data_IF_057428135494
#
_entry.id   IF_057428135494
#
_cell.length_a   1.000
_cell.length_b   1.000
_cell.length_c   1.000
_cell.angle_alpha   90.00
_cell.angle_beta   90.00
_cell.angle_gamma   90.00
#
_symmetry.space_group_name_H-M   'P 1'
#
loop_
_entity.id
_entity.type
_entity.pdbx_description
1 polymer ?
#
# COMPACT_ATOMS: atom_id res chain seq x y z
N UNK A 1 -6.60 -1.58 -3.62
CA UNK A 1 -7.46 -1.09 -2.39
C UNK A 1 -7.61 0.44 -2.47
N UNK A 2 -9.05 1.21 -3.11
CA UNK A 2 -9.88 2.65 -2.93
C UNK A 2 -10.37 2.51 -1.78
N UNK A 3 -10.33 3.44 -0.77
CA UNK A 3 -11.16 3.59 0.58
C UNK A 3 -11.60 4.64 0.00
N UNK A 4 -12.80 4.43 -0.29
CA UNK A 4 -14.27 5.48 -0.32
C UNK A 4 -14.88 6.01 0.76
N UNK A 5 -14.84 6.89 1.45
CA UNK A 5 -15.19 7.41 2.43
C UNK A 5 -17.19 7.52 2.46
N UNK A 6 -17.21 7.69 1.12
CA UNK A 6 -18.79 7.62 1.21
C UNK A 6 -19.27 6.81 -0.80
N UNK A 7 -19.55 5.96 -0.66
CA UNK A 7 -20.11 5.34 -1.62
C UNK A 7 -21.48 5.63 -1.46
N UNK A 8 -22.16 6.73 -2.69
CA UNK A 8 -23.53 6.59 -2.82
C UNK A 8 -24.35 5.36 -2.92
N UNK A 9 -24.05 4.44 -2.84
CA UNK A 9 -24.66 3.44 -2.53
C UNK A 9 -25.00 2.48 -1.18
N UNK A 10 -23.69 3.01 -0.34
CA UNK A 10 -24.07 2.51 1.36
C UNK A 10 -23.56 3.59 2.00
N UNK A 11 -24.29 3.72 3.28
CA UNK A 11 -24.70 4.68 4.58
C UNK A 11 -22.89 3.95 5.39
N UNK A 12 -22.24 2.82 4.89
CA UNK A 12 -21.50 2.61 5.87
C UNK A 12 -19.66 2.83 5.10
N UNK A 13 -18.53 2.86 5.51
CA UNK A 13 -17.04 2.75 4.92
C UNK A 13 -17.21 1.87 4.10
N UNK A 14 -16.89 1.86 2.86
CA UNK A 14 -16.86 0.58 2.01
C UNK A 14 -15.48 0.59 1.45
N UNK A 15 -14.61 -0.50 1.17
CA UNK A 15 -13.57 -0.65 0.79
C UNK A 15 -13.51 -1.67 -0.31
N UNK A 16 -13.19 -0.66 -2.01
CA UNK A 16 -13.08 -1.00 -2.94
C UNK A 16 -11.62 -1.76 -3.88
N UNK A 17 -11.84 -2.67 -3.84
CA UNK A 17 -10.73 -2.97 -4.98
C UNK A 17 -10.71 -3.53 -6.28
N UNK A 18 -10.18 -3.14 -7.13
CA UNK A 18 -10.71 -3.51 -8.58
C UNK A 18 -10.05 -4.61 -9.49
N UNK A 19 -9.23 -5.36 -7.97
CA UNK A 19 -8.49 -6.29 -8.75
C UNK A 19 -9.78 -7.91 -8.60
N UNK A 20 -10.34 -7.37 -7.10
CA UNK A 20 -10.89 -8.41 -7.27
C UNK A 20 -12.03 -8.85 -8.00
N UNK A 21 -12.31 -8.17 -9.33
CA UNK A 21 -12.57 -8.60 -10.34
C UNK A 21 -12.09 -9.82 -11.22
N UNK A 22 -10.90 -9.85 -11.04
CA UNK A 22 -10.22 -10.14 -11.85
C UNK A 22 -9.69 -11.81 -11.66
N UNK A 23 -10.42 -13.01 -11.51
CA UNK A 23 -9.89 -14.00 -11.04
C UNK A 23 -8.36 -14.44 -11.26
N UNK A 24 -7.60 -14.04 -11.39
CA UNK A 24 -6.50 -14.36 -11.20
C UNK A 24 -5.66 -13.45 -10.39
N UNK A 25 -5.81 -12.32 -10.38
CA UNK A 25 -5.48 -11.48 -8.88
C UNK A 25 -6.39 -11.54 -7.67
N UNK A 26 -7.67 -11.99 -7.70
CA UNK A 26 -8.47 -11.96 -6.90
C UNK A 26 -8.07 -12.86 -5.16
N UNK A 27 -6.77 -14.18 -5.58
CA UNK A 27 -6.85 -14.70 -4.37
C UNK A 27 -5.43 -14.60 -3.86
N UNK A 28 -5.16 -13.94 -3.44
CA UNK A 28 -3.55 -13.61 -2.60
C UNK A 28 -4.03 -13.51 -0.51
N UNK A 29 -3.07 -13.48 -0.06
CA UNK A 29 -2.26 -13.87 1.32
C UNK A 29 -3.34 -12.08 2.03
N UNK A 30 -4.44 -12.92 2.91
CA UNK A 30 -4.86 -11.60 3.69
C UNK A 30 -4.07 -10.78 3.94
N UNK A 31 -2.60 -11.26 4.63
CA UNK A 31 -1.60 -9.92 5.44
C UNK A 31 -1.26 -9.53 4.32
N UNK A 32 -1.20 -9.74 3.09
CA UNK A 32 -0.30 -9.20 2.05
C UNK A 32 -1.43 -8.02 1.67
N UNK A 33 -2.45 -8.29 2.01
CA UNK A 33 -4.07 -6.60 1.66
C UNK A 33 -3.13 -6.16 2.65
N UNK A 34 -3.46 -6.18 4.29
CA UNK A 34 -3.56 -5.76 5.04
C UNK A 34 -2.04 -4.55 4.91
N UNK A 35 -0.84 -5.39 4.75
CA UNK A 35 0.19 -4.86 4.61
C UNK A 35 0.11 -3.62 3.76
N UNK A 36 -0.45 -3.74 2.41
CA UNK A 36 -0.70 -2.68 1.53
C UNK A 36 -1.15 -1.18 2.06
N UNK A 37 -2.19 -1.16 3.21
CA UNK A 37 -2.96 -0.32 3.65
C UNK A 37 -1.73 -0.15 4.55
N UNK A 38 -1.21 -0.89 5.20
CA UNK A 38 -0.46 -0.14 6.36
C UNK A 38 0.69 0.52 5.94
N UNK A 39 1.33 -0.01 4.70
CA UNK A 39 2.51 0.55 3.87
C UNK A 39 2.15 2.26 3.58
N UNK A 40 0.87 2.04 2.83
CA UNK A 40 0.12 3.60 2.31
C UNK A 40 -0.47 4.64 3.60
N UNK A 41 -0.65 4.12 4.39
CA UNK A 41 -0.88 4.98 5.72
C UNK A 41 0.32 5.56 6.34
N UNK A 42 1.30 4.63 6.28
CA UNK A 42 2.70 5.06 6.48
C UNK A 42 3.23 6.08 5.88
N UNK A 43 3.30 5.57 4.18
CA UNK A 43 3.95 6.94 3.49
C UNK A 43 2.66 8.20 3.47
N UNK A 44 1.95 8.30 3.87
CA UNK A 44 1.29 9.52 3.85
C UNK A 44 1.88 9.96 5.52
N UNK A 45 2.30 9.84 6.11
CA UNK A 45 2.40 10.05 7.61
C UNK A 45 1.44 9.76 8.58
N UNK A 46 0.94 8.21 8.22
CA UNK A 46 -0.33 7.47 8.80
C UNK A 46 -0.05 6.63 10.16
N UNK A 47 1.58 7.20 10.61
CA UNK A 47 2.11 6.05 11.45
C UNK A 47 1.28 5.52 12.48
N UNK A 48 -0.12 6.46 13.36
CA UNK A 48 -0.20 6.13 14.34
C UNK A 48 -1.68 5.03 14.17
N UNK A 49 -2.18 5.75 13.08
CA UNK A 49 -3.44 4.96 12.22
C UNK A 49 -2.88 3.55 12.03
N UNK A 50 -1.95 3.76 11.52
CA UNK A 50 -1.23 2.07 10.89
C UNK A 50 -0.99 1.24 12.07
N UNK A 51 -0.62 1.80 13.35
CA UNK A 51 -0.03 0.86 14.52
C UNK A 51 -1.61 0.32 15.14
N UNK A 52 -2.60 1.07 15.22
CA UNK A 52 -3.94 1.30 15.60
C UNK A 52 -4.81 -0.15 14.38
N UNK A 53 -4.43 0.33 13.30
CA UNK A 53 -5.10 -0.94 12.64
C UNK A 53 -4.77 -2.15 12.78
N UNK A 54 -3.38 -2.35 12.68
CA UNK A 54 -2.10 -3.44 12.31
C UNK A 54 -3.03 -4.24 14.20
N UNK A 55 -2.71 -3.96 15.02
CA UNK A 55 -3.47 -3.49 16.44
C UNK A 55 -4.69 -4.75 16.81
N UNK A 56 -5.50 -3.91 15.71
CA UNK A 56 -7.34 -4.41 15.65
C UNK A 56 -6.99 -5.56 14.57
N UNK A 57 -6.48 -5.88 13.44
CA UNK A 57 -6.42 -6.67 12.45
C UNK A 57 -6.13 -7.81 13.18
N UNK A 58 -4.66 -7.83 14.01
CA UNK A 58 -4.20 -8.51 14.56
C UNK A 58 -4.68 -9.53 15.70
N UNK A 59 -5.44 -8.54 16.22
CA UNK A 59 -6.43 -9.43 17.27
C UNK A 59 -7.15 -9.66 16.64
N UNK A 60 -8.22 -9.10 15.93
CA UNK A 60 -9.39 -9.91 15.11
C UNK A 60 -9.54 -10.95 14.36
N UNK A 61 -8.62 -11.09 13.43
CA UNK A 61 -8.01 -12.16 12.15
C UNK A 61 -6.97 -13.32 13.30
N UNK A 62 -6.94 -12.88 14.73
CA UNK A 62 -6.13 -13.99 15.28
C UNK A 62 -4.94 -14.53 14.51
N UNK A 63 -3.85 -13.13 14.69
CA UNK A 63 -2.60 -13.40 13.56
C UNK A 63 -1.69 -13.73 14.77
N UNK A 64 -1.02 -14.96 14.31
CA UNK A 64 0.36 -15.15 15.51
C UNK A 64 1.42 -15.23 14.97
N UNK A 65 2.45 -14.84 15.37
CA UNK A 65 4.04 -14.86 14.45
C UNK A 65 4.20 -14.55 13.29
N UNK A 66 3.16 -13.70 12.70
CA UNK A 66 3.04 -13.26 10.89
C UNK A 66 4.04 -11.87 10.85
N UNK A 67 4.66 -10.67 12.10
CA UNK A 67 5.61 -9.86 12.05
C UNK A 67 6.14 -9.68 11.18
N UNK A 68 7.33 -10.91 10.85
CA UNK A 68 8.78 -10.81 9.79
C UNK A 68 7.72 -10.58 8.46
N UNK A 69 6.85 -11.50 8.04
CA UNK A 69 6.26 -11.96 7.03
C UNK A 69 5.02 -10.47 6.88
N UNK A 70 4.62 -9.93 7.60
CA UNK A 70 4.11 -8.34 7.73
C UNK A 70 5.07 -7.34 6.69
N UNK A 71 6.15 -7.71 7.62
CA UNK A 71 7.43 -6.71 7.56
C UNK A 71 7.75 -6.92 5.76
N UNK A 72 7.84 -8.29 5.33
CA UNK A 72 8.29 -8.56 3.87
C UNK A 72 7.07 -7.94 2.77
N UNK A 73 5.72 -8.34 3.53
CA UNK A 73 4.92 -7.31 2.34
C UNK A 73 4.98 -6.13 2.34
N UNK A 74 5.29 -5.46 3.22
CA UNK A 74 5.03 -3.77 3.33
C UNK A 74 6.52 -3.56 2.67
N UNK A 75 7.65 -4.24 2.76
CA UNK A 75 8.93 -3.93 1.99
C UNK A 75 8.17 -3.92 0.45
N UNK A 76 7.81 -4.96 0.22
CA UNK A 76 7.55 -5.64 -1.05
C UNK A 76 6.83 -4.42 -1.91
N UNK A 77 5.71 -4.22 -1.43
CA UNK A 77 4.43 -3.43 -1.79
C UNK A 77 4.96 -1.69 -1.86
N UNK A 78 5.88 -1.56 -1.00
CA UNK A 78 6.63 -0.31 -1.08
C UNK A 78 7.57 -0.11 -2.47
N UNK A 79 8.20 -1.67 -2.44
CA UNK A 79 9.34 -1.10 -3.99
C UNK A 79 8.60 -1.24 -5.54
N UNK A 80 7.33 -2.35 -4.92
CA UNK A 80 6.47 -2.41 -6.22
C UNK A 80 5.79 -0.84 -6.28
N UNK A 81 5.25 0.45 -5.72
CA UNK A 81 4.89 1.29 -5.78
C UNK A 81 5.97 2.17 -6.35
N UNK A 82 7.64 2.38 -5.52
CA UNK A 82 8.44 2.62 -6.45
C UNK A 82 8.74 3.07 -7.71
N UNK A 83 9.15 1.26 -8.14
CA UNK A 83 9.03 0.64 -9.66
C UNK A 83 8.08 1.37 -10.58
N UNK A 84 6.85 0.76 -10.15
CA UNK A 84 5.80 1.14 -11.08
C UNK A 84 6.03 2.66 -10.99
N UNK A 85 6.01 3.31 -10.38
CA UNK A 85 6.03 5.17 -10.34
C UNK A 85 6.78 5.59 -11.51
N UNK A 86 8.18 4.64 -11.18
CA UNK A 86 9.52 5.45 -11.84
C UNK A 86 9.14 4.84 -13.36
N UNK A 87 8.48 4.23 -14.08
CA UNK A 87 7.83 3.37 -14.81
C UNK A 87 7.51 5.29 -16.21
N UNK A 88 6.94 6.22 -15.35
CA UNK A 88 6.76 7.46 -15.83
C UNK A 88 7.69 8.11 -16.28
N UNK A 89 9.22 8.21 -16.32
CA UNK A 89 10.15 8.49 -16.56
C UNK A 89 10.65 8.14 -18.20
N UNK A 90 10.28 6.54 -18.27
CA UNK A 90 10.52 6.30 -19.80
C UNK A 90 9.48 6.96 -20.63
N UNK A 91 8.55 7.54 -20.49
CA UNK A 91 7.54 8.11 -21.10
C UNK A 91 8.02 9.41 -21.31
N UNK A 92 7.91 9.69 -22.85
CA UNK A 92 7.90 10.62 -23.76
C UNK A 92 7.17 12.00 -23.54
N UNK A 93 6.36 11.69 -23.59
CA UNK A 93 5.07 12.48 -23.60
C UNK A 93 4.88 13.42 -22.10
N UNK A 94 5.42 12.71 -21.17
CA UNK A 94 5.53 13.26 -20.05
C UNK A 94 6.63 14.22 -19.19
N UNK A 95 6.11 15.63 -19.42
CA UNK A 95 6.56 16.95 -19.23
C UNK A 95 7.68 16.55 -18.03
N UNK A 96 8.59 17.18 -17.93
CA UNK A 96 9.85 17.36 -16.72
C UNK A 96 9.55 17.77 -15.23
N UNK A 97 8.71 18.54 -15.21
CA UNK A 97 8.05 18.54 -13.72
C UNK A 97 7.65 17.03 -13.22
N UNK A 98 6.53 16.67 -14.35
CA UNK A 98 6.11 15.36 -14.03
C UNK A 98 6.93 14.34 -13.60
N UNK A 99 7.90 14.48 -14.41
CA UNK A 99 9.23 13.57 -13.92
C UNK A 99 9.99 13.31 -13.05
N UNK A 100 9.95 14.66 -12.49
CA UNK A 100 10.77 15.19 -11.14
C UNK A 100 10.09 14.87 -9.95
N UNK A 101 8.18 15.30 -10.20
CA UNK A 101 7.74 14.40 -8.98
C UNK A 101 7.79 12.71 -8.82
N UNK A 102 7.51 11.98 -10.07
CA UNK A 102 7.90 11.01 -9.99
C UNK A 102 9.13 10.23 -9.49
N UNK A 103 10.41 10.75 -9.82
CA UNK A 103 11.55 10.51 -8.96
C UNK A 103 11.20 10.83 -7.39
N UNK A 104 11.06 11.82 -7.11
CA UNK A 104 10.34 12.35 -5.86
C UNK A 104 9.75 11.43 -5.15
N UNK A 105 8.51 10.68 -5.41
CA UNK A 105 7.68 10.17 -5.29
C UNK A 105 8.61 8.79 -5.12
N UNK A 106 9.02 8.31 -5.99
CA UNK A 106 9.44 6.73 -6.23
C UNK A 106 10.51 6.14 -5.17
N UNK A 107 11.49 7.61 -4.59
CA UNK A 107 12.21 7.76 -4.06
C UNK A 107 11.96 7.80 -2.51
N UNK A 108 10.79 8.32 -2.14
CA UNK A 108 10.00 8.53 -0.97
C UNK A 108 9.56 6.82 -0.49
N UNK A 109 9.19 6.18 -1.53
CA UNK A 109 8.83 4.78 -1.69
C UNK A 109 9.56 3.91 -0.77
N UNK A 110 10.91 4.41 -1.80
CA UNK A 110 12.36 3.24 -1.61
C UNK A 110 13.00 3.73 -0.34
N UNK A 111 12.48 4.55 0.27
CA UNK A 111 13.49 4.96 2.18
C UNK A 111 12.36 4.23 2.39
N UNK A 112 10.67 4.25 2.42
CA UNK A 112 9.69 3.59 3.43
C UNK A 112 10.43 2.25 3.36
N UNK A 113 10.25 1.77 2.30
CA UNK A 113 11.10 0.23 2.35
C UNK A 113 12.04 -0.06 2.93
N UNK A 114 13.17 0.80 3.12
CA UNK A 114 14.37 0.57 3.77
C UNK A 114 14.31 0.71 5.41
N UNK A 115 13.20 1.82 5.79
CA UNK A 115 12.67 2.08 6.91
C UNK A 115 12.07 0.89 7.65
N UNK A 116 11.73 -0.30 7.03
CA UNK A 116 11.26 -1.39 7.37
C UNK A 116 12.32 -2.82 7.93
N UNK A 117 13.49 -2.57 7.32
CA UNK A 117 14.88 -3.57 7.43
C UNK A 117 15.78 -2.24 8.85
N UNK A 118 15.72 -1.61 9.32
CA UNK A 118 16.40 -0.91 10.06
C UNK A 118 15.65 -0.90 11.59
#
# INVERSE_FOLDING_TARGET
MKILHRSRITENLSIFDCIEFNNRFRYTDTLADIAFLLMDLEYYGGNTFSKKLWDLYKKTAQEHNVNSLLAFYKIYRAIVRGKVNSFQLDDASIGMEKKEEAIKTSRRYFKLARSYIE
#
